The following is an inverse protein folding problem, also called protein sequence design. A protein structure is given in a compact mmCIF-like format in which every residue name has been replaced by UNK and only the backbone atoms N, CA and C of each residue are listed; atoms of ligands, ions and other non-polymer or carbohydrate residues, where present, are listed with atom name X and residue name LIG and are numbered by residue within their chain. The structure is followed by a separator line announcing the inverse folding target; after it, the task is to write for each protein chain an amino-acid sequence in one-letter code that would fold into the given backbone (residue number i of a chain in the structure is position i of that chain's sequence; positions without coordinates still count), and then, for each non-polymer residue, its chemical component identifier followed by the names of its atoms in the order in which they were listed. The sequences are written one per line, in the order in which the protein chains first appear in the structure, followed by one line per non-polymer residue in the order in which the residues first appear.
data_IF_643448191274
#
_entry.id   IF_643448191274
#
_cell.length_a   1.000
_cell.length_b   1.000
_cell.length_c   1.000
_cell.angle_alpha   90.00
_cell.angle_beta   90.00
_cell.angle_gamma   90.00
#
_symmetry.space_group_name_H-M   'P 1'
#
loop_
_entity.id
_entity.type
_entity.pdbx_description
1 polymer ?
#
# COMPACT_ATOMS: atom_id res chain seq x y z
N UNK A 1 -21.74 -7.66 20.47
CA UNK A 1 -22.30 -7.97 18.95
C UNK A 1 -20.88 -7.62 18.11
N UNK A 2 -20.12 -8.62 17.42
CA UNK A 2 -18.53 -8.41 16.86
C UNK A 2 -19.03 -7.37 16.17
N UNK A 3 -18.19 -5.87 16.12
CA UNK A 3 -18.12 -5.23 14.83
C UNK A 3 -17.87 -6.04 13.44
N UNK A 4 -18.78 -5.27 12.43
CA UNK A 4 -18.63 -6.37 11.14
C UNK A 4 -17.53 -5.29 10.62
N UNK A 5 -17.28 -3.97 10.46
CA UNK A 5 -16.43 -2.91 10.08
C UNK A 5 -15.32 -3.44 10.46
N UNK A 6 -14.85 -4.08 11.42
CA UNK A 6 -13.47 -3.96 11.91
C UNK A 6 -12.44 -5.44 11.19
N UNK A 7 -14.07 -6.50 10.19
CA UNK A 7 -13.55 -7.68 9.65
C UNK A 7 -12.72 -7.11 8.29
N UNK A 8 -13.34 -6.47 7.34
CA UNK A 8 -12.84 -6.45 6.14
C UNK A 8 -11.78 -5.03 6.24
N UNK A 9 -10.78 -5.73 5.41
CA UNK A 9 -9.47 -4.69 5.13
C UNK A 9 -9.10 -4.94 3.53
N UNK A 10 -8.68 -3.97 3.06
CA UNK A 10 -8.67 -3.63 1.67
C UNK A 10 -7.04 -3.76 1.85
N UNK A 11 -6.40 -4.47 0.84
CA UNK A 11 -5.06 -4.32 0.50
C UNK A 11 -4.69 -3.50 -0.73
N UNK A 12 -3.49 -3.00 -0.55
CA UNK A 12 -2.73 -2.48 -1.22
C UNK A 12 -2.46 -3.03 -2.72
N UNK A 13 -2.56 -4.00 -2.63
CA UNK A 13 -2.27 -5.93 -3.61
C UNK A 13 -3.48 -6.01 -4.75
N UNK A 14 -4.67 -5.38 -3.82
CA UNK A 14 -5.75 -5.06 -5.14
C UNK A 14 -5.87 -3.14 -5.76
N UNK A 15 -5.09 -3.27 -4.90
CA UNK A 15 -5.01 -1.28 -5.51
C UNK A 15 -3.57 -1.06 -6.59
N UNK A 16 -3.37 -2.32 -6.87
CA UNK A 16 -1.87 -1.74 -7.37
C UNK A 16 -2.05 -1.07 -8.77
N UNK A 17 -2.78 -1.67 -9.75
CA UNK A 17 -3.00 -0.58 -10.68
C UNK A 17 -3.93 1.17 -10.73
N UNK A 18 -4.09 1.45 -9.35
CA UNK A 18 -5.04 2.78 -9.20
C UNK A 18 -3.53 3.58 -7.89
N UNK A 19 -2.75 2.99 -7.53
CA UNK A 19 -1.25 3.43 -7.28
C UNK A 19 -0.45 3.43 -8.36
N UNK A 20 -0.24 2.72 -9.39
CA UNK A 20 0.90 2.73 -10.35
C UNK A 20 2.04 2.50 -10.33
N UNK A 21 2.89 3.33 -9.25
CA UNK A 21 4.10 2.55 -9.06
C UNK A 21 4.40 1.66 -8.50
N UNK A 22 5.42 0.61 -8.45
CA UNK A 22 6.03 -0.20 -7.27
C UNK A 22 7.43 -0.08 -7.23
N UNK A 23 7.56 -0.72 -5.95
CA UNK A 23 9.56 -0.40 -5.91
C UNK A 23 9.56 -1.83 -5.93
N UNK A 24 10.51 -2.96 -6.99
CA UNK A 24 10.58 -4.17 -6.79
C UNK A 24 11.62 -4.23 -5.47
N UNK A 25 11.32 -5.49 -5.09
CA UNK A 25 12.40 -6.18 -3.97
C UNK A 25 12.61 -7.24 -4.23
N UNK A 26 14.29 -7.59 -3.87
CA UNK A 26 14.92 -8.49 -3.88
C UNK A 26 14.31 -9.45 -2.61
N UNK A 27 14.38 -10.50 -2.90
CA UNK A 27 13.68 -11.66 -1.94
C UNK A 27 14.66 -12.48 -1.36
N UNK A 28 15.90 -12.05 -1.36
CA UNK A 28 17.34 -12.52 -0.81
C UNK A 28 18.28 -11.81 0.22
N UNK A 29 18.25 -10.09 -0.28
CA UNK A 29 18.99 -9.33 0.03
C UNK A 29 17.72 -8.36 1.20
N UNK A 30 16.53 -8.66 0.83
CA UNK A 30 16.09 -7.48 1.24
C UNK A 30 15.90 -6.24 0.74
N UNK A 31 16.80 -5.64 -0.25
CA UNK A 31 16.95 -4.73 -1.09
C UNK A 31 15.46 -4.01 -1.79
N UNK A 32 15.57 -2.82 -1.75
CA UNK A 32 14.47 -2.39 -2.10
C UNK A 32 14.85 -1.48 -3.10
N UNK A 33 14.36 -1.62 -4.85
CA UNK A 33 15.01 -1.06 -5.73
C UNK A 33 14.51 0.01 -6.00
N UNK A 34 14.89 0.63 -7.42
CA UNK A 34 14.14 2.34 -7.75
C UNK A 34 12.70 2.02 -8.03
N UNK A 35 12.29 3.36 -7.98
CA UNK A 35 11.22 3.24 -8.55
C UNK A 35 10.47 2.28 -9.67
N UNK A 36 9.34 2.05 -9.99
CA UNK A 36 9.13 0.89 -11.50
C UNK A 36 7.20 1.49 -11.45
N UNK A 37 7.12 2.17 -12.92
CA UNK A 37 6.01 3.00 -12.85
C UNK A 37 4.92 1.41 -13.81
N UNK A 38 5.15 0.73 -12.67
CA UNK A 38 4.85 -1.07 -13.28
C UNK A 38 2.85 -0.95 -13.49
N UNK A 39 2.63 0.26 -13.14
CA UNK A 39 0.96 0.21 -14.05
C UNK A 39 0.98 1.76 -14.32
N UNK A 40 1.78 2.15 -14.66
CA UNK A 40 1.90 4.02 -14.95
C UNK A 40 2.07 4.98 -13.57
N UNK A 41 1.29 5.99 -14.05
CA UNK A 41 1.90 7.00 -12.89
C UNK A 41 0.79 6.82 -11.39
N UNK A 42 -0.26 6.19 -12.11
CA UNK A 42 -1.06 6.05 -10.80
C UNK A 42 -2.20 7.04 -11.02
N UNK A 43 -2.90 6.62 -9.80
CA UNK A 43 -4.45 7.88 -9.80
C UNK A 43 -4.11 8.66 -8.30
N UNK A 44 -3.67 7.80 -7.43
CA UNK A 44 -4.20 7.89 -5.77
C UNK A 44 -2.40 7.67 -5.47
N UNK A 45 -2.11 8.40 -4.12
CA UNK A 45 -0.68 8.06 -3.68
C UNK A 45 -1.15 7.20 -2.53
N UNK A 46 -0.34 6.53 -1.66
CA UNK A 46 -0.31 5.94 -0.65
C UNK A 46 -0.55 6.87 0.76
N UNK A 47 -0.30 8.48 0.48
CA UNK A 47 -0.75 9.15 1.59
C UNK A 47 -2.68 9.87 1.51
N UNK A 48 -3.15 9.65 0.34
CA UNK A 48 -4.20 10.06 0.17
C UNK A 48 -5.35 8.45 0.18
N UNK A 49 -4.75 7.77 0.04
CA UNK A 49 -5.60 6.43 0.66
C UNK A 49 -6.40 6.31 1.43
N UNK A 50 -5.59 6.60 2.54
CA UNK A 50 -6.53 6.52 3.63
C UNK A 50 -8.11 7.27 3.86
N UNK A 51 -7.69 8.17 3.31
CA UNK A 51 -8.92 9.03 3.01
C UNK A 51 -10.07 8.63 2.06
N UNK A 52 -9.74 8.19 0.48
CA UNK A 52 -10.36 7.62 0.11
C UNK A 52 -11.18 6.57 0.56
N UNK A 53 -10.23 5.34 1.07
CA UNK A 53 -11.27 4.30 1.51
C UNK A 53 -12.17 4.66 2.55
N UNK A 54 -11.59 5.60 3.53
CA UNK A 54 -12.63 5.81 4.55
C UNK A 54 -14.52 6.32 4.46
N UNK A 55 -13.86 6.60 3.01
CA UNK A 55 -15.28 7.71 2.02
C UNK A 55 -15.37 6.51 1.35
N UNK A 56 -15.55 5.20 1.34
CA UNK A 56 -15.80 3.94 1.09
C UNK A 56 -16.60 3.40 2.08
N UNK A 57 -16.41 3.68 3.06
CA UNK A 57 -16.72 3.09 4.26
C UNK A 57 -15.69 1.52 5.11
N UNK A 58 -14.25 1.65 4.29
CA UNK A 58 -13.08 0.58 4.91
C UNK A 58 -12.31 1.59 5.86
N UNK A 59 -11.97 0.51 6.87
CA UNK A 59 -11.50 1.32 8.37
C UNK A 59 -9.94 0.49 8.45
N UNK A 60 -9.89 -0.29 7.55
CA UNK A 60 -8.45 -1.04 7.32
C UNK A 60 -7.63 -1.21 6.20
N UNK A 61 -6.59 -0.82 6.04
CA UNK A 61 -5.96 -0.62 4.81
C UNK A 61 -4.25 -1.81 5.31
N UNK A 62 -4.30 -2.48 4.54
CA UNK A 62 -2.90 -3.63 4.93
C UNK A 62 -1.92 -2.97 3.35
N UNK A 63 -0.84 -2.72 3.64
CA UNK A 63 -0.02 -2.07 2.53
C UNK A 63 0.91 -3.11 2.70
N UNK A 64 1.01 -3.65 1.34
CA UNK A 64 1.89 -4.41 0.36
C UNK A 64 3.78 -3.74 0.41
N UNK A 65 4.56 -4.22 1.20
CA UNK A 65 5.99 -3.96 0.99
C UNK A 65 6.12 -2.99 -0.19
N UNK A 66 5.96 -3.65 -1.40
CA UNK A 66 6.24 -3.23 -2.55
C UNK A 66 5.72 -1.55 -2.75
N UNK A 67 5.19 -1.02 -1.83
CA UNK A 67 4.56 0.25 -2.46
C UNK A 67 5.02 0.59 -1.76
N UNK A 68 6.20 0.46 -1.06
CA UNK A 68 6.98 0.98 0.28
C UNK A 68 8.66 1.39 -0.84
N UNK A 69 8.61 2.90 -0.54
CA UNK A 69 10.26 3.63 -1.41
C UNK A 69 10.89 3.34 0.21
N UNK A 70 10.50 2.95 1.58
CA UNK A 70 11.63 2.70 1.78
C UNK A 70 11.02 1.92 3.29
N UNK A 71 11.67 0.66 4.04
CA UNK A 71 11.44 0.11 5.25
C UNK A 71 12.34 0.47 6.67
N UNK A 72 12.58 1.87 6.10
CA UNK A 72 13.45 1.92 7.31
C UNK A 72 12.92 1.63 8.85
N UNK A 73 13.48 0.86 9.94
CA UNK A 73 12.95 1.01 10.90
C UNK A 73 12.84 1.93 11.86
N UNK A 74 13.15 3.15 11.35
CA UNK A 74 13.21 4.56 11.98
C UNK A 74 11.49 4.64 12.07
N UNK A 75 11.04 4.48 10.72
CA UNK A 75 9.65 4.95 10.03
C UNK A 75 8.65 3.79 10.76
N UNK A 76 9.07 2.57 10.95
CA UNK A 76 7.60 1.72 11.06
C UNK A 76 7.62 0.99 12.90
N UNK A 77 8.64 1.46 13.61
CA UNK A 77 8.06 1.60 15.20
C UNK A 77 8.54 0.33 16.05
#
# INVERSE_FOLDING_TARGET
MVDNNSRIAVSTWSLHRLLGSTYPHDLTTNEIGDEDETYGEGEESLLGLPSTLANHGYNRLEIVAFHLRSRDPVYLG
#
